data_IF_887364675605
#
_entry.id   IF_887364675605
#
_cell.length_a   1.000
_cell.length_b   1.000
_cell.length_c   1.000
_cell.angle_alpha   90.00
_cell.angle_beta   90.00
_cell.angle_gamma   90.00
#
_symmetry.space_group_name_H-M   'P 1'
#
loop_
_entity.id
_entity.type
_entity.pdbx_description
1 polymer ?
#
# COMPACT_ATOMS: atom_id res chain seq x y z
N UNK A 1 7.81 -1.41 -5.70
CA UNK A 1 6.79 -1.90 -5.90
C UNK A 1 6.45 -2.92 -5.04
N UNK A 2 5.17 -3.32 -4.76
CA UNK A 2 4.96 -4.30 -3.42
C UNK A 2 4.67 -5.39 -4.55
N UNK A 3 5.82 -6.72 -4.31
CA UNK A 3 5.33 -8.01 -4.82
C UNK A 3 5.91 -8.69 -5.72
N UNK A 4 7.64 -8.49 -5.11
CA UNK A 4 8.18 -9.64 -6.27
C UNK A 4 8.93 -10.63 -5.27
N UNK A 5 8.89 -10.61 -4.21
CA UNK A 5 9.02 -11.68 -3.04
C UNK A 5 8.54 -12.44 -2.04
N UNK A 6 8.16 -13.07 -1.52
CA UNK A 6 7.82 -13.36 -0.35
C UNK A 6 8.10 -13.09 0.85
N UNK A 7 7.53 -11.99 1.08
CA UNK A 7 7.59 -11.23 2.49
C UNK A 7 6.55 -9.99 2.83
N UNK A 8 6.71 -9.56 3.83
CA UNK A 8 6.07 -8.30 4.07
C UNK A 8 6.54 -7.05 4.00
N UNK A 9 6.31 -6.16 3.20
CA UNK A 9 7.00 -4.85 2.47
C UNK A 9 7.05 -3.75 3.54
N UNK A 10 8.61 -3.12 3.93
CA UNK A 10 8.01 -2.13 4.83
C UNK A 10 8.49 -0.68 4.39
N UNK A 11 7.57 -0.13 4.66
CA UNK A 11 8.14 1.51 3.88
C UNK A 11 7.83 2.65 5.15
N UNK A 12 9.04 3.41 4.73
CA UNK A 12 9.84 4.01 5.93
C UNK A 12 8.87 6.02 5.80
N UNK A 13 9.19 6.16 4.72
CA UNK A 13 8.61 7.61 4.06
C UNK A 13 7.94 7.73 3.26
N UNK A 14 6.39 7.06 3.77
CA UNK A 14 5.47 7.17 2.91
C UNK A 14 4.53 8.49 3.35
N UNK A 15 4.07 9.25 2.46
CA UNK A 15 3.89 10.76 2.44
C UNK A 15 2.39 10.90 1.91
N UNK A 16 1.43 10.94 2.57
CA UNK A 16 -0.31 10.84 1.95
C UNK A 16 -0.39 12.00 1.23
N UNK A 17 -0.97 11.87 0.26
CA UNK A 17 -1.97 12.62 -0.74
C UNK A 17 -0.80 12.86 -1.98
N UNK A 18 1.10 12.72 -1.92
CA UNK A 18 2.18 12.75 -2.57
C UNK A 18 1.86 10.82 -2.97
N UNK A 19 2.35 9.92 -2.25
CA UNK A 19 2.90 8.61 -2.54
C UNK A 19 1.44 8.21 -2.69
N UNK A 20 1.48 6.96 -3.50
CA UNK A 20 0.97 5.85 -4.04
C UNK A 20 1.39 4.13 -3.97
N UNK A 21 0.60 3.23 -3.51
CA UNK A 21 0.60 2.15 -3.15
C UNK A 21 0.41 1.60 -5.00
N UNK A 22 0.97 0.43 -5.64
CA UNK A 22 0.92 0.04 -6.50
C UNK A 22 0.86 -1.56 -6.17
N UNK A 23 -0.23 -2.03 -6.07
CA UNK A 23 -0.45 -3.98 -5.76
C UNK A 23 -0.34 -3.97 -7.02
N UNK A 24 0.45 -5.28 -6.62
CA UNK A 24 0.84 -6.35 -7.69
C UNK A 24 0.24 -7.90 -7.60
N UNK A 25 0.13 -8.84 -8.24
CA UNK A 25 -0.21 -10.07 -8.44
C UNK A 25 -1.58 -9.95 -8.46
N UNK A 26 -2.73 -9.43 -8.53
CA UNK A 26 -3.74 -9.24 -8.82
C UNK A 26 -4.29 -8.62 -7.30
N UNK A 27 -4.05 -8.05 -6.23
CA UNK A 27 -4.57 -7.50 -5.54
C UNK A 27 -5.53 -7.04 -5.74
N UNK A 28 -6.30 -6.34 -5.12
CA UNK A 28 -7.32 -5.00 -5.46
C UNK A 28 -7.38 -4.40 -3.82
N UNK A 29 -7.62 -3.21 -3.75
CA UNK A 29 -7.74 -2.47 -3.01
C UNK A 29 -8.78 -3.01 -2.02
N UNK A 30 -10.06 -3.52 -2.69
CA UNK A 30 -11.01 -3.82 -1.50
C UNK A 30 -11.08 -4.81 -1.24
N UNK A 31 -9.75 -5.85 -1.01
CA UNK A 31 -9.43 -6.87 -0.63
C UNK A 31 -8.39 -6.61 0.45
N UNK A 32 -8.12 -5.53 0.76
CA UNK A 32 -7.25 -5.30 1.92
C UNK A 32 -7.85 -4.28 2.94
N UNK A 33 -7.46 -4.55 3.92
CA UNK A 33 -7.69 -3.98 5.31
C UNK A 33 -6.22 -3.30 5.78
N UNK A 34 -6.93 -2.30 6.30
CA UNK A 34 -5.69 -1.11 7.41
C UNK A 34 -6.10 -1.45 8.56
N UNK A 35 -4.89 -1.63 9.41
CA UNK A 35 -5.21 -2.10 11.20
C UNK A 35 -3.76 -1.81 11.42
N UNK A 36 -4.32 -0.86 12.82
CA UNK A 36 -3.15 -0.07 13.64
C UNK A 36 -2.45 -1.09 14.13
N UNK A 37 -0.83 -0.83 14.46
CA UNK A 37 0.06 -1.81 15.47
C UNK A 37 0.96 -0.39 15.87
N UNK A 38 0.91 0.32 17.41
CA UNK A 38 1.83 0.81 17.74
C UNK A 38 1.36 1.88 16.81
N UNK A 39 2.06 2.76 16.30
CA UNK A 39 2.26 3.89 15.60
C UNK A 39 2.25 3.90 13.85
N UNK A 40 2.25 2.33 13.89
CA UNK A 40 2.18 1.88 12.12
C UNK A 40 1.10 1.61 12.11
N UNK A 41 0.59 1.38 10.35
CA UNK A 41 -0.67 0.83 9.96
C UNK A 41 0.01 -0.79 9.37
N UNK A 42 -0.48 -1.46 9.40
CA UNK A 42 -0.52 -2.66 8.33
C UNK A 42 -1.59 -3.11 7.32
N UNK A 43 -1.34 -3.25 6.29
CA UNK A 43 -2.17 -3.77 5.34
C UNK A 43 -1.93 -4.91 5.13
N UNK A 44 -3.08 -5.35 5.38
CA UNK A 44 -3.48 -6.96 5.22
C UNK A 44 -4.47 -7.30 4.51
N UNK A 45 -4.38 -8.69 3.50
CA UNK A 45 -5.67 -9.51 2.69
C UNK A 45 -5.55 -10.73 3.85
N UNK A 46 -6.93 -10.58 4.26
CA UNK A 46 -7.21 -11.44 5.19
C UNK A 46 -6.29 -11.85 6.63
N UNK A 47 -6.09 -13.03 6.56
CA UNK A 47 -5.26 -12.81 7.85
C UNK A 47 -3.53 -12.80 7.39
N UNK A 48 -3.44 -12.15 6.60
CA UNK A 48 -1.85 -12.15 5.85
C UNK A 48 -1.24 -10.78 5.69
N UNK A 49 -0.39 -10.24 6.63
CA UNK A 49 -0.14 -8.56 6.21
C UNK A 49 1.11 -9.17 4.96
N UNK A 50 0.64 -8.03 4.26
CA UNK A 50 1.45 -7.51 3.03
C UNK A 50 2.60 -6.47 3.24
N UNK A 51 1.75 -5.08 3.74
CA UNK A 51 2.53 -4.32 3.94
C UNK A 51 2.74 -3.30 5.17
N UNK A 52 4.04 -2.70 5.49
CA UNK A 52 3.45 -2.26 7.09
C UNK A 52 4.15 -0.61 6.38
N UNK A 53 3.11 0.22 7.13
CA UNK A 53 3.53 1.72 6.77
C UNK A 53 3.78 2.60 8.09
N UNK A 54 5.20 2.55 8.25
CA UNK A 54 5.77 2.98 9.44
C UNK A 54 5.42 4.11 10.06
N UNK A 55 5.21 4.72 11.37
CA UNK A 55 4.83 5.62 11.58
C UNK A 55 3.59 6.60 11.10
N UNK A 56 2.67 5.95 10.61
CA UNK A 56 1.05 5.96 9.83
C UNK A 56 0.25 5.68 10.49
N UNK A 57 -0.96 6.33 11.01
CA UNK A 57 -1.91 5.51 11.41
C UNK A 57 -3.17 5.16 10.29
N UNK A 58 -4.50 4.38 10.45
CA UNK A 58 -4.62 4.29 9.31
C UNK A 58 -5.68 5.28 9.03
N UNK A 59 -6.34 5.58 10.27
CA UNK A 59 -7.21 7.29 10.18
C UNK A 59 -6.63 8.27 9.52
N UNK A 60 -4.85 8.10 9.46
CA UNK A 60 -4.66 9.76 8.69
C UNK A 60 -4.62 9.14 7.02
N UNK A 61 -4.91 7.73 6.32
CA UNK A 61 -4.92 7.65 5.35
C UNK A 61 -5.80 7.81 4.29
N UNK A 62 -5.97 8.57 3.32
CA UNK A 62 -7.23 8.35 2.37
C UNK A 62 -7.17 7.22 1.27
N UNK A 63 -8.38 6.67 1.29
CA UNK A 63 -8.19 5.44 0.14
C UNK A 63 -8.43 6.02 -0.89
N UNK A 64 -8.93 7.08 -1.38
CA UNK A 64 -9.16 7.64 -2.91
C UNK A 64 -8.14 8.05 -3.54
N UNK A 65 -7.13 8.49 -2.29
CA UNK A 65 -6.09 8.68 -3.38
C UNK A 65 -4.53 7.96 -3.18
N UNK A 66 -4.85 7.05 -1.77
CA UNK A 66 -3.70 5.96 -1.51
C UNK A 66 -4.00 4.77 -3.48
N UNK A 67 -4.17 4.77 -3.50
CA UNK A 67 -3.67 3.90 -5.42
C UNK A 67 -4.13 4.73 -6.27
N UNK A 68 -3.55 3.91 -7.56
CA UNK A 68 -3.26 4.84 -8.44
C UNK A 68 -5.16 4.58 -8.90
N UNK A 69 -5.72 5.34 -9.65
CA UNK A 69 -6.93 5.89 -10.12
C UNK A 69 -7.23 3.98 -11.12
N UNK A 70 -8.31 3.52 -11.14
CA UNK A 70 -8.39 3.19 -12.62
C UNK A 70 -8.52 3.41 -13.53
N UNK A 71 -7.26 4.06 -14.36
CA UNK A 71 -6.86 4.39 -15.80
C UNK A 71 -5.50 4.87 -15.65
N UNK A 72 -4.07 4.57 -14.78
CA UNK A 72 -3.08 5.25 -15.02
C UNK A 72 -2.39 4.17 -15.01
N UNK A 73 -2.32 2.85 -15.53
CA UNK A 73 -1.64 2.03 -15.88
C UNK A 73 -1.02 2.17 -17.10
N UNK A 74 -0.19 3.46 -17.14
CA UNK A 74 0.72 3.65 -18.31
C UNK A 74 2.04 4.58 -17.78
N UNK A 75 3.08 4.00 -18.30
CA UNK A 75 4.36 5.11 -18.05
C UNK A 75 4.99 4.62 -16.75
N UNK A 76 5.76 3.00 -16.63
CA UNK A 76 7.12 3.37 -16.56
C UNK A 76 7.58 2.39 -17.32
N UNK A 77 8.30 3.34 -18.75
CA UNK A 77 8.69 2.90 -19.14
C UNK A 77 10.18 3.66 -19.57
N UNK A 78 11.57 3.25 -19.38
CA UNK A 78 12.81 3.96 -18.78
C UNK A 78 13.18 3.34 -17.75
N UNK A 79 14.11 2.50 -17.58
CA UNK A 79 15.77 2.51 -18.75
C UNK A 79 15.43 1.56 -19.74
#
# INVERSE_FOLDING_TARGET
MLGARPGVDTIVDFQVGQDRLRLAGGLSPEQLTFTSSGSHTLIRNGNSTVAILQNMQPSSLNLSTLFDPPGNSAAATGL
#
